data_IF_279726731988
#
_entry.id   IF_279726731988
#
_cell.length_a   1.000
_cell.length_b   1.000
_cell.length_c   1.000
_cell.angle_alpha   90.00
_cell.angle_beta   90.00
_cell.angle_gamma   90.00
#
_symmetry.space_group_name_H-M   'P 1'
#
loop_
_entity.id
_entity.type
_entity.pdbx_description
1 polymer ?
#
# COMPACT_ATOMS: atom_id res chain seq x y z
N UNK A 1 -7.67 2.17 -1.18
CA UNK A 1 -7.77 3.07 -0.19
C UNK A 1 -6.87 3.05 0.91
N UNK A 2 -6.56 4.34 1.31
CA UNK A 2 -6.06 4.79 2.28
C UNK A 2 -6.18 5.23 3.41
N UNK A 3 -5.49 5.44 4.34
CA UNK A 3 -6.37 5.64 5.73
C UNK A 3 -4.62 6.19 6.37
N UNK A 4 -4.81 7.29 7.73
CA UNK A 4 -3.65 7.61 8.57
C UNK A 4 -3.20 6.42 9.71
N UNK A 5 -2.24 5.94 9.53
CA UNK A 5 -1.96 4.88 10.27
C UNK A 5 -2.68 4.86 11.57
N UNK A 6 -2.62 3.61 12.52
CA UNK A 6 -3.95 3.47 13.51
C UNK A 6 -5.96 3.31 13.50
N UNK A 7 -5.73 3.59 11.45
CA UNK A 7 -7.26 3.52 11.64
C UNK A 7 -7.95 2.10 11.53
N UNK A 8 -8.99 2.27 12.36
CA UNK A 8 -9.53 0.48 12.10
C UNK A 8 -10.24 0.63 10.69
N UNK A 9 -10.56 -0.70 10.94
CA UNK A 9 -11.19 -0.88 9.02
C UNK A 9 -12.62 -0.96 9.12
N UNK A 10 -13.29 0.35 10.13
CA UNK A 10 -14.46 0.24 10.41
C UNK A 10 -14.61 1.79 10.26
N UNK A 11 -13.30 2.56 10.20
CA UNK A 11 -13.25 4.02 10.27
C UNK A 11 -13.92 4.41 8.85
N UNK A 12 -14.39 5.64 9.08
CA UNK A 12 -15.08 6.78 7.87
C UNK A 12 -13.85 7.18 7.48
N UNK A 13 -12.10 7.25 7.79
CA UNK A 13 -11.38 7.73 7.48
C UNK A 13 -10.76 7.33 6.36
N UNK A 14 -11.09 6.22 5.40
CA UNK A 14 -10.79 5.48 4.45
C UNK A 14 -11.01 6.63 3.44
N UNK A 15 -9.87 6.94 2.81
CA UNK A 15 -9.61 7.68 1.27
C UNK A 15 -9.65 6.86 -0.18
N UNK A 16 -10.62 6.86 -0.74
CA UNK A 16 -11.03 5.92 -2.17
C UNK A 16 -9.07 6.72 -2.78
N UNK A 17 -8.71 5.88 -3.35
CA UNK A 17 -7.36 6.11 -4.25
C UNK A 17 -8.34 5.91 -5.87
N UNK A 18 -9.24 5.61 -6.15
CA UNK A 18 -9.58 5.27 -7.38
C UNK A 18 -9.22 3.67 -7.60
N UNK A 19 -9.52 3.86 -9.17
CA UNK A 19 -9.48 2.56 -9.43
C UNK A 19 -7.78 2.24 -9.51
N UNK A 20 -7.31 1.02 -9.31
CA UNK A 20 -6.30 0.10 -9.77
C UNK A 20 -6.02 -0.96 -9.98
N UNK A 21 -4.93 -1.46 -10.63
CA UNK A 21 -4.30 -3.17 -11.13
C UNK A 21 -2.99 -3.53 -9.13
N UNK A 22 -3.45 -4.30 -8.58
CA UNK A 22 -2.65 -4.65 -7.90
C UNK A 22 -1.41 -5.97 -8.66
N UNK A 23 -0.26 -5.54 -9.05
CA UNK A 23 0.31 -6.73 -9.81
C UNK A 23 1.08 -7.55 -8.77
N UNK A 24 1.21 -7.32 -7.71
CA UNK A 24 1.94 -8.59 -6.65
C UNK A 24 1.83 -8.07 -5.34
N UNK A 25 1.63 -9.03 -4.55
CA UNK A 25 1.57 -8.94 -2.66
C UNK A 25 2.77 -9.90 -2.28
N UNK A 26 3.53 -9.49 -2.04
CA UNK A 26 4.48 -10.44 -1.18
C UNK A 26 4.79 -10.43 0.25
N UNK A 27 5.16 -11.27 1.01
CA UNK A 27 5.67 -11.00 2.48
C UNK A 27 6.67 -11.49 2.60
N UNK A 28 7.74 -10.79 2.94
CA UNK A 28 9.28 -11.23 2.89
C UNK A 28 9.81 -11.18 4.82
N UNK A 29 9.46 -12.04 4.97
CA UNK A 29 10.55 -12.63 6.50
C UNK A 29 12.02 -12.68 6.23
N UNK A 30 12.54 -11.76 6.65
CA UNK A 30 14.27 -11.84 7.09
C UNK A 30 14.45 -13.12 8.13
N UNK A 31 14.98 -13.97 7.88
CA UNK A 31 15.34 -14.79 8.43
C UNK A 31 16.84 -15.15 9.17
N UNK A 32 17.49 -15.55 10.19
CA UNK A 32 18.39 -15.73 11.48
C UNK A 32 18.25 -16.96 11.34
N UNK A 33 19.90 -17.35 11.29
CA UNK A 33 19.97 -18.86 11.84
C UNK A 33 21.22 -18.73 13.04
N UNK A 34 21.17 -19.58 14.10
CA UNK A 34 21.93 -19.62 15.50
C UNK A 34 22.60 -20.66 15.31
N UNK A 35 23.93 -21.27 15.32
CA UNK A 35 24.15 -22.01 15.73
C UNK A 35 25.05 -21.98 17.23
N UNK A 36 24.32 -23.29 18.02
CA UNK A 36 25.38 -23.36 19.36
C UNK A 36 25.88 -24.55 19.44
N UNK A 37 27.47 -24.16 19.79
CA UNK A 37 28.29 -25.30 19.79
C UNK A 37 28.33 -26.52 20.10
N UNK A 38 27.13 -26.53 21.05
CA UNK A 38 26.72 -28.25 20.99
C UNK A 38 24.98 -28.64 20.86
N UNK A 39 24.64 -27.98 19.69
CA UNK A 39 22.96 -28.41 18.98
C UNK A 39 23.31 -29.16 18.01
N UNK A 40 23.11 -30.47 17.27
CA UNK A 40 23.18 -30.56 16.07
C UNK A 40 22.58 -30.10 15.34
N UNK A 41 21.27 -29.06 15.79
CA UNK A 41 20.66 -28.37 14.66
C UNK A 41 20.42 -26.74 14.69
N UNK A 42 20.71 -26.37 14.40
CA UNK A 42 20.64 -24.35 13.97
C UNK A 42 19.42 -23.73 14.41
N UNK A 43 19.59 -23.14 15.52
CA UNK A 43 17.72 -22.76 16.17
C UNK A 43 17.43 -21.21 14.62
N UNK A 44 16.35 -21.28 14.21
CA UNK A 44 16.41 -20.65 13.03
C UNK A 44 15.23 -20.04 13.79
N UNK A 45 15.20 -18.49 13.17
CA UNK A 45 14.21 -17.61 13.83
C UNK A 45 13.74 -16.34 12.74
N UNK A 46 13.57 -15.46 12.70
CA UNK A 46 12.24 -14.20 11.94
C UNK A 46 13.25 -12.78 12.72
N UNK A 47 13.75 -12.12 11.89
CA UNK A 47 14.72 -11.14 12.49
C UNK A 47 13.59 -9.92 12.11
N UNK A 48 13.44 -9.81 11.39
CA UNK A 48 12.19 -8.60 10.26
C UNK A 48 10.97 -9.33 9.73
N UNK A 49 9.92 -8.73 9.31
CA UNK A 49 9.27 -8.65 8.76
C UNK A 49 8.50 -7.71 7.88
N UNK A 50 8.26 -7.47 6.70
CA UNK A 50 7.59 -6.68 5.82
C UNK A 50 6.87 -7.40 5.01
N UNK A 51 6.18 -6.54 4.41
CA UNK A 51 5.45 -6.50 2.88
C UNK A 51 5.04 -5.90 2.26
N UNK A 52 5.30 -6.47 1.03
CA UNK A 52 5.48 -5.52 -0.53
C UNK A 52 4.54 -5.57 -1.43
N UNK A 53 3.68 -4.99 -1.85
CA UNK A 53 2.83 -4.22 -2.79
C UNK A 53 3.05 -3.20 -4.05
N UNK A 54 2.70 -3.95 -5.03
CA UNK A 54 3.19 -3.06 -5.95
C UNK A 54 1.94 -3.29 -7.29
N UNK A 55 1.78 -1.92 -7.86
CA UNK A 55 0.63 -1.88 -8.81
C UNK A 55 0.42 -0.69 -9.41
N UNK A 56 -0.55 -0.08 -9.90
CA UNK A 56 -0.66 0.52 -10.98
C UNK A 56 -2.38 1.42 -10.74
N UNK A 57 -2.34 2.78 -9.91
CA UNK A 57 -3.61 3.46 -10.29
C UNK A 57 -3.64 4.20 -11.65
N UNK A 58 -4.89 3.74 -12.14
CA UNK A 58 -5.37 4.35 -13.30
C UNK A 58 -6.04 5.53 -13.02
N UNK A 59 -6.86 5.75 -12.06
CA UNK A 59 -7.42 6.86 -11.94
C UNK A 59 -6.54 7.67 -10.52
N UNK A 60 -6.50 9.05 -10.77
CA UNK A 60 -5.43 9.72 -9.66
C UNK A 60 -5.69 10.97 -9.85
N UNK A 61 -5.94 12.08 -9.36
CA UNK A 61 -5.71 13.29 -8.93
C UNK A 61 -4.67 13.72 -7.87
N UNK A 62 -5.17 15.03 -7.82
CA UNK A 62 -3.70 15.90 -6.73
C UNK A 62 -3.55 15.31 -5.15
N UNK A 63 -5.19 15.41 -4.97
CA UNK A 63 -5.85 14.67 -3.57
C UNK A 63 -4.91 13.13 -3.50
N UNK A 64 -5.41 12.35 -4.07
CA UNK A 64 -4.64 11.01 -4.29
C UNK A 64 -3.10 11.02 -4.46
N UNK A 65 -2.43 11.72 -5.09
CA UNK A 65 -0.94 12.12 -5.20
C UNK A 65 -0.66 12.54 -4.02
N UNK A 66 -0.97 13.18 -3.25
CA UNK A 66 -0.72 14.08 -1.71
C UNK A 66 -1.04 13.11 -0.40
N UNK A 67 -1.94 12.31 -0.65
CA UNK A 67 -2.47 11.35 0.02
C UNK A 67 -1.55 10.04 0.24
N UNK A 68 -1.44 9.52 -0.84
CA UNK A 68 -0.29 8.08 -0.24
C UNK A 68 0.97 8.82 -0.74
N UNK A 69 1.65 9.63 -0.41
CA UNK A 69 3.08 9.89 -0.35
C UNK A 69 3.05 10.14 1.08
N UNK A 70 1.73 10.41 1.60
CA UNK A 70 2.00 10.31 3.26
C UNK A 70 2.82 11.77 3.81
N UNK A 71 2.38 12.98 3.34
CA UNK A 71 2.80 14.83 3.49
C UNK A 71 4.27 14.82 2.53
N UNK A 72 4.70 13.93 2.29
CA UNK A 72 6.03 14.17 0.69
C UNK A 72 5.28 15.67 0.20
N UNK A 73 4.44 15.25 -0.39
CA UNK A 73 3.53 15.76 -1.60
C UNK A 73 2.02 16.97 -0.66
N UNK A 74 2.28 18.13 -1.66
CA UNK A 74 0.82 18.92 -0.98
C UNK A 74 0.32 18.92 -2.03
N UNK A 75 -1.16 19.18 -2.22
CA UNK A 75 -2.46 18.91 -3.35
C UNK A 75 -3.26 20.41 -2.66
N UNK A 76 -3.89 21.23 -3.96
CA UNK A 76 -4.43 22.03 -3.95
C UNK A 76 -5.43 21.89 -5.03
N UNK A 77 -6.79 21.89 -5.05
CA UNK A 77 -7.66 22.06 -6.14
C UNK A 77 -8.57 22.86 -6.12
N UNK A 78 -8.71 23.74 -7.34
CA UNK A 78 -9.62 24.59 -7.43
C UNK A 78 -10.73 24.23 -7.85
N UNK A 79 -12.00 24.78 -8.60
CA UNK A 79 -12.94 24.12 -9.74
C UNK A 79 -11.89 23.81 -10.95
N UNK A 80 -11.21 24.73 -11.26
CA UNK A 80 -10.73 24.47 -12.38
C UNK A 80 -9.15 24.28 -12.67
N UNK A 81 -7.94 24.14 -11.62
CA UNK A 81 -6.70 23.99 -11.27
C UNK A 81 -7.06 22.81 -10.21
N UNK A 82 -6.14 21.85 -10.54
CA UNK A 82 -5.08 21.24 -9.42
C UNK A 82 -3.58 21.17 -9.52
N UNK A 83 -3.25 21.28 -8.76
CA UNK A 83 -1.29 21.61 -8.19
C UNK A 83 -1.05 20.87 -7.42
N UNK A 84 0.07 20.56 -7.61
CA UNK A 84 0.62 19.30 -6.72
C UNK A 84 1.74 20.04 -6.96
N UNK A 85 2.52 20.31 -5.31
CA UNK A 85 3.94 20.89 -4.99
C UNK A 85 4.67 19.81 -4.37
N UNK A 86 6.04 19.57 -4.11
CA UNK A 86 6.47 18.83 -3.86
C UNK A 86 7.78 19.22 -3.39
N UNK A 87 8.58 18.60 -2.29
CA UNK A 87 10.01 19.12 -2.21
C UNK A 87 9.86 20.06 -0.16
N UNK A 88 11.26 19.71 0.26
CA UNK A 88 11.26 20.57 1.36
C UNK A 88 10.75 19.94 2.58
N UNK A 89 10.47 18.61 2.74
CA UNK A 89 9.48 17.80 3.74
C UNK A 89 10.02 16.48 3.83
N UNK A 90 10.79 16.53 5.27
CA UNK A 90 12.03 15.44 5.29
C UNK A 90 11.20 14.11 5.69
N UNK A 91 9.88 14.49 6.39
CA UNK A 91 9.08 13.19 7.75
C UNK A 91 7.96 12.55 6.58
N UNK A 92 8.07 11.41 6.29
CA UNK A 92 7.32 10.45 5.73
C UNK A 92 6.49 10.28 6.99
N UNK A 93 5.59 10.36 6.74
CA UNK A 93 3.83 9.80 7.41
C UNK A 93 3.69 8.66 7.22
N UNK A 94 3.53 7.23 8.01
CA UNK A 94 2.62 6.29 7.55
C UNK A 94 1.32 5.71 7.49
N UNK A 95 1.10 4.97 6.86
CA UNK A 95 -0.17 5.11 6.28
C UNK A 95 -0.46 3.77 6.38
N UNK A 96 -1.94 3.43 6.37
CA UNK A 96 -2.96 2.65 6.07
C UNK A 96 -3.46 1.98 4.96
N UNK A 97 -3.06 1.21 4.23
CA UNK A 97 -3.87 0.88 2.68
C UNK A 97 -4.50 -0.52 2.56
N UNK A 98 -5.99 0.07 2.11
CA UNK A 98 -6.80 -1.28 2.13
C UNK A 98 -6.83 -1.65 0.46
N UNK A 99 -6.87 -2.49 -0.23
CA UNK A 99 -6.73 -3.21 -1.40
C UNK A 99 -8.02 -4.06 -1.39
N UNK A 100 -9.18 -4.06 -2.29
CA UNK A 100 -10.73 -4.98 -2.09
C UNK A 100 -10.22 -5.11 -3.56
N UNK A 101 -10.45 -6.59 -4.04
CA UNK A 101 -10.71 -7.01 -5.20
C UNK A 101 -12.41 -7.84 -5.00
N UNK A 102 -13.15 -7.23 -5.92
CA UNK A 102 -14.14 -7.96 -6.29
C UNK A 102 -14.62 -9.19 -6.94
N UNK A 103 -15.14 -10.05 -6.76
CA UNK A 103 -15.26 -11.50 -7.75
C UNK A 103 -17.15 -11.78 -7.43
N UNK A 104 -17.36 -12.47 -8.82
CA UNK A 104 -18.90 -12.58 -8.66
C UNK A 104 -18.39 -14.50 -8.96
N UNK A 105 -19.40 -14.83 -8.06
CA UNK A 105 -19.54 -16.42 -7.49
C UNK A 105 -21.14 -16.79 -7.73
N UNK A 106 -21.36 -17.44 -8.40
CA UNK A 106 -22.65 -17.75 -8.90
C UNK A 106 -23.73 -16.42 -8.49
N UNK A 107 -23.73 -15.59 -9.22
CA UNK A 107 -24.40 -14.55 -9.44
C UNK A 107 -24.61 -13.32 -8.20
N UNK A 108 -23.46 -13.96 -7.18
CA UNK A 108 -23.49 -13.16 -5.67
C UNK A 108 -21.69 -12.60 -5.64
N UNK A 109 -21.99 -11.60 -5.47
CA UNK A 109 -20.32 -10.42 -5.14
C UNK A 109 -19.97 -10.66 -4.05
N UNK A 110 -18.87 -10.98 -4.64
CA UNK A 110 -17.65 -11.34 -2.67
C UNK A 110 -16.16 -10.87 -3.21
N UNK A 111 -15.76 -10.65 -1.84
CA UNK A 111 -14.88 -9.65 -1.64
C UNK A 111 -13.71 -10.28 -1.13
N UNK A 112 -12.80 -9.79 -1.63
CA UNK A 112 -11.69 -10.45 -0.80
C UNK A 112 -10.72 -8.93 -0.32
N UNK A 113 -10.59 -8.78 0.72
CA UNK A 113 -9.80 -7.17 0.94
C UNK A 113 -8.46 -7.74 1.59
N UNK A 114 -7.64 -7.35 0.97
CA UNK A 114 -6.12 -7.15 1.87
C UNK A 114 -5.93 -5.59 3.09
N UNK A 115 -6.00 -5.92 4.01
CA UNK A 115 -5.27 -4.18 4.19
C UNK A 115 -3.88 -4.48 5.16
N UNK A 116 -2.98 -3.84 5.45
CA UNK A 116 -1.77 -3.44 5.72
C UNK A 116 -1.86 -2.09 6.52
N UNK A 117 -1.55 -2.50 7.78
CA UNK A 117 -1.53 -1.30 8.87
C UNK A 117 -0.86 0.12 8.67
N UNK A 118 0.72 -0.23 8.86
CA UNK A 118 1.75 0.59 8.83
C UNK A 118 2.67 0.74 7.79
N UNK A 119 2.32 1.51 6.21
CA UNK A 119 3.01 1.20 5.11
C UNK A 119 3.42 2.53 4.61
N UNK A 120 4.73 2.23 3.92
CA UNK A 120 5.15 3.77 3.24
C UNK A 120 5.11 3.27 1.52
N UNK A 121 4.91 4.48 1.03
CA UNK A 121 5.66 4.67 -0.72
C UNK A 121 6.67 4.53 -0.86
N UNK A 122 7.48 3.51 -1.18
CA UNK A 122 8.94 3.34 -1.73
C UNK A 122 9.01 4.30 -3.00
N UNK A 123 9.53 5.36 -2.69
CA UNK A 123 9.83 6.76 -3.64
C UNK A 123 8.72 7.32 -3.97
N UNK A 124 8.84 8.64 -4.93
CA UNK A 124 7.90 9.33 -5.46
C UNK A 124 6.70 9.19 -6.73
N UNK A 125 5.74 9.92 -6.71
CA UNK A 125 5.16 9.21 -7.81
C UNK A 125 5.86 9.49 -9.27
N UNK A 126 5.65 8.01 -9.98
CA UNK A 126 6.35 8.23 -11.35
C UNK A 126 4.82 8.29 -12.40
N UNK A 127 5.12 9.49 -13.04
CA UNK A 127 3.63 9.58 -14.20
C UNK A 127 3.98 9.24 -15.58
N UNK A 128 3.62 8.49 -16.18
CA UNK A 128 3.85 8.50 -17.75
C UNK A 128 2.78 9.23 -18.40
N UNK A 129 3.52 10.28 -19.21
CA UNK A 129 2.37 10.86 -19.96
C UNK A 129 2.43 10.01 -21.54
N UNK A 130 1.45 9.71 -22.02
CA UNK A 130 1.37 8.84 -23.21
C UNK A 130 1.27 9.43 -24.50
N UNK A 131 1.14 9.96 -25.59
CA UNK A 131 0.81 10.15 -26.79
C UNK A 131 -0.92 9.60 -27.37
N UNK A 132 -1.62 10.29 -27.96
CA UNK A 132 -2.88 9.93 -28.65
C UNK A 132 -2.51 8.81 -29.23
N UNK A 133 -1.29 8.54 -29.85
CA UNK A 133 -1.15 7.60 -30.90
C UNK A 133 -0.98 6.54 -30.24
N UNK A 134 -0.46 6.21 -28.97
CA UNK A 134 0.22 5.04 -28.07
C UNK A 134 -1.23 4.11 -28.26
N UNK A 135 -0.68 2.73 -28.20
CA UNK A 135 -1.78 1.48 -28.51
C UNK A 135 -2.70 1.78 -27.34
N UNK A 136 -2.36 1.97 -25.91
CA UNK A 136 -2.95 2.19 -24.84
C UNK A 136 -2.44 3.64 -24.47
N UNK A 137 -3.49 4.49 -24.86
CA UNK A 137 -3.11 6.52 -24.33
C UNK A 137 -3.60 6.50 -22.75
N UNK A 138 -4.32 5.61 -22.04
CA UNK A 138 -4.31 5.61 -20.69
C UNK A 138 -2.86 5.55 -19.91
N UNK A 139 -3.03 7.19 -18.94
CA UNK A 139 -1.67 7.43 -18.14
C UNK A 139 -2.02 6.25 -16.83
N UNK A 140 -1.21 5.88 -16.64
CA UNK A 140 -1.39 4.99 -15.12
C UNK A 140 0.09 5.53 -14.12
N UNK A 141 -0.14 5.26 -12.81
CA UNK A 141 0.66 5.77 -11.90
C UNK A 141 1.53 4.44 -11.31
N UNK A 142 2.38 3.82 -11.46
CA UNK A 142 3.49 3.03 -10.72
C UNK A 142 3.48 3.45 -9.35
N UNK A 143 3.02 2.46 -8.15
CA UNK A 143 2.99 2.68 -7.38
C UNK A 143 3.65 1.28 -6.51
N UNK A 144 4.67 1.35 -5.59
CA UNK A 144 5.30 0.41 -4.94
C UNK A 144 5.21 0.84 -3.21
N UNK A 145 4.51 0.04 -2.18
CA UNK A 145 4.39 -0.13 -0.89
C UNK A 145 5.31 -0.87 -0.19
N UNK A 146 5.89 -0.39 0.74
CA UNK A 146 6.45 -1.30 2.25
C UNK A 146 5.60 -1.47 3.30
N UNK A 147 5.27 -2.05 3.92
CA UNK A 147 4.47 -2.19 5.12
C UNK A 147 5.46 -2.95 6.10
N UNK A 148 5.72 -2.62 7.23
CA UNK A 148 6.82 -2.95 8.46
C UNK A 148 5.23 -2.97 9.88
N UNK A 149 6.17 -3.81 10.24
CA UNK A 149 5.32 -4.35 11.69
C UNK A 149 4.74 -2.85 12.66
N UNK A 150 3.70 -3.03 12.72
CA UNK A 150 3.24 -2.52 13.72
C UNK A 150 2.68 -2.62 14.93
N UNK A 151 3.78 -2.26 15.99
CA UNK A 151 3.96 -2.83 17.02
C UNK A 151 2.98 -2.43 17.83
N UNK A 152 2.00 -1.61 17.82
CA UNK A 152 0.94 -1.61 18.65
C UNK A 152 -0.11 -2.42 18.64
N UNK A 153 0.07 -3.21 17.71
CA UNK A 153 -0.94 -4.80 17.34
C UNK A 153 -0.86 -4.99 18.16
N UNK A 154 -1.46 -6.33 18.31
CA UNK A 154 -0.83 -8.12 18.86
C UNK A 154 -0.47 -8.96 18.17
N UNK A 155 0.95 -9.37 18.80
CA UNK A 155 1.73 -10.09 17.66
C UNK A 155 1.34 -11.29 17.40
N UNK A 156 1.13 -11.47 15.73
CA UNK A 156 0.70 -11.77 14.97
C UNK A 156 0.02 -11.77 13.78
N UNK A 157 -0.52 -10.35 14.21
CA UNK A 157 -1.62 -9.23 13.61
C UNK A 157 -0.73 -8.12 12.96
N UNK A 158 0.47 -8.05 13.43
CA UNK A 158 0.92 -6.92 13.57
C UNK A 158 1.03 -5.89 11.55
N UNK A 159 1.22 -6.99 10.61
CA UNK A 159 1.54 -6.64 9.49
C UNK A 159 0.73 -6.33 8.47
N UNK A 160 0.06 -7.39 8.62
CA UNK A 160 -1.71 -7.39 7.57
C UNK A 160 -2.64 -8.48 7.53
N UNK A 161 -3.34 -7.85 7.21
CA UNK A 161 -5.17 -8.94 7.46
C UNK A 161 -5.46 -9.59 6.08
N UNK A 162 -5.65 -10.52 5.90
CA UNK A 162 -6.46 -10.73 4.46
C UNK A 162 -8.11 -11.26 4.62
N UNK A 163 -9.09 -10.72 4.49
CA UNK A 163 -10.01 -11.13 4.63
C UNK A 163 -10.86 -11.62 3.34
N UNK A 164 -11.83 -12.83 3.46
CA UNK A 164 -12.21 -12.94 1.99
C UNK A 164 -13.97 -13.80 2.29
N UNK A 165 -14.67 -13.15 1.18
CA UNK A 165 -16.16 -13.75 1.58
C UNK A 165 -16.12 -15.22 1.57
N UNK A 166 -16.75 -16.02 1.87
CA UNK A 166 -16.70 -17.47 1.11
C UNK A 166 -18.12 -17.82 0.57
#
# INVERSE_FOLDING_TARGET
EVAPYGTTAASSAWTNLGAGIVNSFKHVPTKYSVQAGNAPDPIEGVSTEVAQITGELIEYDATVLSTINGGLISATATSSVSTVVAGGNNIITPMAFRITNKRIVSGTTKYTTLTVFKATLDGGPEITFKSDNDADPIAVMPFAITAKLDTSLTAGSQLYTITRDL
#
